data_IF_751617475507
#
_entry.id   IF_751617475507
#
_cell.length_a   1.000
_cell.length_b   1.000
_cell.length_c   1.000
_cell.angle_alpha   90.00
_cell.angle_beta   90.00
_cell.angle_gamma   90.00
#
_symmetry.space_group_name_H-M   'P 1'
#
loop_
_entity.id
_entity.type
_entity.pdbx_description
1 polymer ?
#
# COMPACT_ATOMS: atom_id res chain seq x y z
N UNK A 1 -13.84 7.45 -18.24
CA UNK A 1 -13.11 6.52 -19.26
C UNK A 1 -12.88 5.47 -18.64
N UNK A 2 -13.53 4.42 -18.67
CA UNK A 2 -13.51 2.88 -18.60
C UNK A 2 -12.29 2.14 -19.13
N UNK A 3 -11.41 1.87 -18.31
CA UNK A 3 -10.09 1.38 -19.10
C UNK A 3 -10.06 -0.70 -18.24
N UNK A 4 -9.88 -0.78 -19.21
CA UNK A 4 -9.82 -2.64 -19.04
C UNK A 4 -8.41 -2.98 -19.50
N UNK A 5 -7.78 -4.18 -19.04
CA UNK A 5 -6.59 -4.44 -18.83
C UNK A 5 -7.02 -6.13 -19.33
N UNK A 6 -6.62 -6.91 -19.80
CA UNK A 6 -6.26 -8.60 -20.11
C UNK A 6 -5.31 -9.10 -19.85
N UNK A 7 -5.25 -10.10 -18.62
CA UNK A 7 -4.02 -10.75 -18.26
C UNK A 7 -4.08 -12.14 -18.29
N UNK A 8 -3.31 -12.86 -18.64
CA UNK A 8 -3.53 -14.77 -18.28
C UNK A 8 -2.68 -15.07 -17.20
N UNK A 9 -3.74 -15.80 -16.57
CA UNK A 9 -3.48 -17.11 -15.60
C UNK A 9 -2.72 -18.02 -16.00
N UNK A 10 -1.77 -18.56 -15.24
CA UNK A 10 -0.70 -19.99 -15.48
C UNK A 10 -1.78 -21.45 -15.95
N UNK A 11 -2.96 -20.88 -15.70
CA UNK A 11 -4.65 -21.96 -16.16
C UNK A 11 -5.52 -21.23 -17.39
N UNK A 12 -4.52 -20.68 -18.29
CA UNK A 12 -5.12 -19.73 -19.78
C UNK A 12 -6.75 -19.27 -19.38
N UNK A 13 -6.70 -18.82 -17.85
CA UNK A 13 -8.35 -18.31 -17.81
C UNK A 13 -8.00 -16.77 -18.10
N UNK A 14 -9.10 -16.06 -19.09
CA UNK A 14 -8.93 -14.70 -19.27
C UNK A 14 -9.25 -13.62 -18.10
N UNK A 15 -8.60 -13.06 -17.46
CA UNK A 15 -9.06 -12.21 -16.43
C UNK A 15 -9.37 -10.79 -17.11
N UNK A 16 -10.60 -10.29 -17.06
CA UNK A 16 -10.81 -8.88 -17.06
C UNK A 16 -11.12 -8.31 -15.65
N UNK A 17 -10.22 -7.37 -16.06
CA UNK A 17 -10.20 -6.12 -14.42
C UNK A 17 -10.94 -4.85 -14.97
N UNK A 18 -11.89 -4.84 -14.29
CA UNK A 18 -12.70 -3.33 -14.45
C UNK A 18 -11.77 -3.10 -13.29
N UNK A 19 -11.09 -1.35 -13.61
CA UNK A 19 -11.03 -0.88 -12.46
C UNK A 19 -12.05 0.09 -11.96
N UNK A 20 -12.10 0.14 -10.57
CA UNK A 20 -13.13 1.27 -9.82
C UNK A 20 -12.70 2.55 -10.38
N UNK A 21 -13.43 3.51 -10.32
CA UNK A 21 -12.52 5.52 -10.12
C UNK A 21 -11.80 5.71 -8.80
N UNK A 22 -10.75 6.47 -8.53
CA UNK A 22 -10.34 6.85 -7.59
C UNK A 22 -8.80 6.06 -7.49
N UNK A 23 -7.86 7.07 -7.09
CA UNK A 23 -7.03 6.59 -6.61
C UNK A 23 -6.73 6.43 -5.03
N UNK A 24 -6.23 5.17 -4.65
CA UNK A 24 -6.21 5.20 -3.02
C UNK A 24 -4.73 4.38 -2.40
N UNK A 25 -4.13 5.24 -1.28
CA UNK A 25 -2.93 5.11 -0.66
C UNK A 25 -3.62 3.51 -0.17
N UNK A 26 -2.30 2.69 -0.19
CA UNK A 26 -2.04 1.92 0.45
C UNK A 26 -0.96 1.68 1.41
N UNK A 27 -1.66 1.89 3.04
CA UNK A 27 -0.80 1.99 3.80
C UNK A 27 -0.45 0.38 4.83
N UNK A 28 1.11 0.45 4.54
CA UNK A 28 1.12 -1.11 5.60
C UNK A 28 2.82 -1.14 6.22
N UNK A 29 2.36 -1.77 7.50
CA UNK A 29 3.69 -1.80 8.14
C UNK A 29 4.84 -2.36 7.57
N UNK A 30 5.83 -1.70 7.97
CA UNK A 30 7.48 -1.67 7.47
C UNK A 30 7.89 -2.50 7.90
N UNK A 31 8.68 -1.31 8.77
CA UNK A 31 9.91 -1.10 10.29
C UNK A 31 9.55 -2.37 11.15
N UNK A 32 10.57 -3.32 11.03
CA UNK A 32 10.68 -4.33 11.90
C UNK A 32 12.09 -4.29 12.78
N UNK A 33 11.68 -4.48 14.32
CA UNK A 33 12.96 -3.85 15.07
C UNK A 33 12.43 -5.33 15.80
N UNK A 34 14.06 -5.77 16.51
CA UNK A 34 14.20 -6.70 17.67
C UNK A 34 13.75 -5.70 19.25
N UNK A 35 13.91 -6.99 19.99
CA UNK A 35 13.80 -6.21 21.62
C UNK A 35 14.22 -5.05 22.03
N UNK A 36 15.83 -4.92 21.75
CA UNK A 36 16.73 -3.92 21.78
C UNK A 36 16.60 -2.87 21.04
N UNK A 37 15.51 -2.67 20.14
CA UNK A 37 14.87 -1.15 18.98
C UNK A 37 16.13 -1.51 17.53
N UNK A 38 16.40 -2.29 17.88
CA UNK A 38 17.74 -2.19 16.38
C UNK A 38 16.44 -3.27 15.11
N UNK A 39 16.75 -2.43 13.79
CA UNK A 39 16.42 -2.53 12.38
C UNK A 39 16.48 -4.25 11.92
N UNK A 40 15.56 -5.20 12.19
CA UNK A 40 15.53 -6.45 11.60
C UNK A 40 15.63 -6.72 9.63
N UNK A 41 16.77 -6.29 8.75
CA UNK A 41 16.42 -6.33 7.79
C UNK A 41 15.52 -7.39 7.05
N UNK A 42 15.34 -8.64 7.41
CA UNK A 42 14.79 -9.78 6.73
C UNK A 42 13.34 -9.82 6.88
N UNK A 43 13.31 -9.17 8.12
CA UNK A 43 11.92 -8.55 9.06
C UNK A 43 10.77 -7.94 7.79
N UNK A 44 12.04 -6.40 7.48
CA UNK A 44 11.64 -5.80 6.55
C UNK A 44 11.20 -6.37 4.93
N UNK A 45 12.07 -7.05 4.50
CA UNK A 45 12.02 -7.70 3.75
C UNK A 45 10.29 -8.65 3.28
N UNK A 46 10.38 -9.06 4.55
CA UNK A 46 9.39 -10.48 4.75
C UNK A 46 7.64 -9.06 4.20
N UNK A 47 7.87 -7.84 5.05
CA UNK A 47 6.72 -7.00 4.94
C UNK A 47 6.68 -6.13 3.56
N UNK A 48 7.71 -5.95 3.48
CA UNK A 48 7.75 -5.61 1.44
C UNK A 48 7.35 -6.37 0.70
N UNK A 49 7.57 -7.46 0.66
CA UNK A 49 6.91 -9.21 0.15
C UNK A 49 5.33 -9.07 0.27
N UNK A 50 4.95 -9.01 1.66
CA UNK A 50 3.66 -8.91 2.30
C UNK A 50 2.67 -8.08 1.59
N UNK A 51 3.29 -6.54 1.47
CA UNK A 51 2.44 -5.22 0.97
C UNK A 51 2.45 -5.75 -0.38
N UNK A 52 3.67 -6.60 -1.69
CA UNK A 52 3.03 -6.22 -2.88
C UNK A 52 2.36 -7.74 -2.88
N UNK A 53 2.60 -8.37 -2.24
CA UNK A 53 1.01 -9.89 -2.62
C UNK A 53 -0.04 -8.84 -1.79
N UNK A 54 -0.85 -7.93 -0.99
CA UNK A 54 -1.67 -7.51 -0.42
C UNK A 54 -2.46 -6.51 -1.52
N UNK A 55 -1.19 -5.62 -2.13
CA UNK A 55 -1.31 -4.87 -3.25
C UNK A 55 -2.04 -5.60 -4.46
N UNK A 56 -1.50 -6.52 -4.75
CA UNK A 56 -1.70 -7.42 -5.70
C UNK A 56 -3.22 -7.77 -5.93
N UNK A 57 -3.59 -7.69 -4.44
CA UNK A 57 -5.16 -8.74 -4.05
C UNK A 57 -6.16 -7.58 -4.25
N UNK A 58 -5.66 -6.35 -4.30
CA UNK A 58 -6.73 -5.22 -4.14
C UNK A 58 -6.32 -4.75 -6.17
N UNK A 59 -5.48 -4.55 -6.49
CA UNK A 59 -5.49 -4.73 -7.98
C UNK A 59 -6.07 -5.67 -8.74
N UNK A 60 -6.52 -7.00 -8.12
CA UNK A 60 -7.24 -8.11 -8.97
C UNK A 60 -9.03 -7.72 -8.57
N UNK A 61 -9.03 -6.93 -7.38
CA UNK A 61 -10.20 -6.41 -7.54
C UNK A 61 -11.06 -4.92 -7.70
N UNK A 62 -9.72 -4.85 -8.61
CA UNK A 62 -10.32 -3.54 -9.45
C UNK A 62 -9.37 -2.02 -8.88
N UNK A 63 -9.22 -1.79 -7.63
CA UNK A 63 -8.66 -1.02 -7.25
C UNK A 63 -7.16 -0.40 -7.71
N UNK A 64 -7.45 0.82 -7.95
CA UNK A 64 -6.91 1.63 -8.74
C UNK A 64 -5.35 2.20 -7.31
N UNK A 65 -4.10 1.72 -7.30
CA UNK A 65 -3.81 1.79 -5.54
C UNK A 65 -1.88 2.81 -6.20
N UNK A 66 -1.43 3.49 -5.35
CA UNK A 66 -0.36 3.56 -4.83
C UNK A 66 -0.40 2.62 -3.92
N UNK A 67 1.20 2.18 -3.42
CA UNK A 67 1.71 1.89 -2.29
C UNK A 67 3.30 1.43 -2.22
N UNK A 68 3.31 2.61 -1.33
CA UNK A 68 4.23 3.35 -0.64
C UNK A 68 6.05 2.49 -0.60
N UNK A 69 5.47 1.70 0.08
CA UNK A 69 6.35 0.25 0.53
C UNK A 69 7.00 -0.57 -0.99
N UNK A 70 5.98 -0.72 -1.87
CA UNK A 70 5.82 -1.12 -3.69
C UNK A 70 7.15 -0.36 -4.11
N UNK A 71 6.71 0.72 -4.21
CA UNK A 71 7.91 2.01 -4.66
C UNK A 71 9.26 2.44 -4.07
N UNK A 72 8.94 2.36 -2.68
CA UNK A 72 10.63 3.12 -1.98
C UNK A 72 11.23 2.12 -1.87
N UNK A 73 10.78 0.76 -1.29
CA UNK A 73 11.43 -0.56 -0.39
C UNK A 73 12.82 -0.95 -1.91
N UNK A 74 12.46 -1.34 -3.04
CA UNK A 74 13.34 -1.16 -4.64
C UNK A 74 14.44 0.12 -4.88
N UNK A 75 13.89 1.21 -4.21
CA UNK A 75 14.46 2.37 -4.63
C UNK A 75 15.76 2.24 -3.20
N UNK A 76 15.77 2.18 -2.25
CA UNK A 76 16.32 1.73 -1.16
C UNK A 76 17.45 0.93 -1.23
N UNK A 77 16.92 -0.47 -1.34
CA UNK A 77 17.85 -1.48 -1.56
C UNK A 77 19.16 -0.89 -2.99
N UNK A 78 18.95 -0.74 -4.05
CA UNK A 78 19.53 -0.18 -5.22
C UNK A 78 20.31 1.06 -4.69
N UNK A 79 19.94 1.99 -3.79
CA UNK A 79 21.06 2.79 -3.37
C UNK A 79 21.49 3.08 -2.48
N UNK A 80 22.12 1.62 -1.81
CA UNK A 80 22.68 1.72 0.29
C UNK A 80 23.69 2.35 0.49
N UNK A 81 24.17 3.72 -0.61
CA UNK A 81 25.11 5.11 0.11
C UNK A 81 23.98 5.55 0.80
N UNK A 82 22.24 5.97 0.80
CA UNK A 82 21.70 6.44 0.65
C UNK A 82 20.84 5.86 2.08
N UNK A 83 20.96 5.17 3.07
CA UNK A 83 20.95 4.70 4.07
C UNK A 83 21.56 5.62 5.88
N UNK A 84 20.71 6.11 6.38
CA UNK A 84 21.11 6.58 7.75
C UNK A 84 19.67 6.96 8.60
N UNK A 85 19.86 7.80 9.94
CA UNK A 85 18.45 8.03 10.71
C UNK A 85 17.80 9.34 9.76
N UNK A 86 18.24 9.97 9.17
CA UNK A 86 17.62 11.18 7.66
C UNK A 86 17.04 10.15 6.78
N UNK A 87 17.16 8.71 6.36
CA UNK A 87 16.17 8.51 5.53
C UNK A 87 15.27 8.31 5.86
N UNK A 88 15.04 8.30 6.90
CA UNK A 88 13.25 7.60 7.39
C UNK A 88 12.13 9.05 7.70
N UNK A 89 13.02 10.14 7.66
CA UNK A 89 12.57 11.36 7.90
C UNK A 89 12.09 11.88 5.95
N UNK A 90 13.22 11.43 5.48
CA UNK A 90 13.36 11.65 3.93
C UNK A 90 11.95 11.04 2.94
N UNK A 91 11.44 9.49 3.39
CA UNK A 91 10.73 8.46 3.11
C UNK A 91 9.46 9.26 3.81
N UNK A 92 8.91 9.96 4.62
CA UNK A 92 7.94 10.31 5.54
C UNK A 92 7.60 11.55 4.61
N UNK A 93 8.64 12.39 4.52
CA UNK A 93 8.43 13.62 3.88
C UNK A 93 7.84 13.41 2.21
N UNK A 94 8.65 12.45 1.66
CA UNK A 94 7.98 11.95 0.13
C UNK A 94 6.69 11.65 0.29
N UNK A 95 6.11 10.52 0.99
CA UNK A 95 4.82 10.01 1.71
C UNK A 95 4.16 11.02 1.62
N UNK A 96 4.70 12.05 1.94
CA UNK A 96 3.66 13.75 2.61
C UNK A 96 2.96 14.23 1.51
N UNK A 97 4.28 14.43 0.85
CA UNK A 97 4.17 14.71 -0.86
C UNK A 97 3.20 14.40 -1.60
N UNK A 98 3.23 13.07 -1.75
CA UNK A 98 2.10 12.48 -2.59
C UNK A 98 0.98 12.49 -2.25
N UNK A 99 0.45 12.29 -0.39
CA UNK A 99 -0.69 12.49 0.00
C UNK A 99 -0.68 13.83 -0.49
N UNK A 100 -0.37 14.65 -0.47
CA UNK A 100 -1.09 16.21 -0.53
C UNK A 100 -1.47 16.58 -2.00
N UNK A 101 -0.40 15.78 -3.20
CA UNK A 101 -0.45 16.21 -4.11
C UNK A 101 -1.77 15.27 -5.22
N UNK A 102 -1.55 13.96 -4.99
CA UNK A 102 -2.09 12.65 -6.16
C UNK A 102 -3.19 13.00 -5.94
N UNK A 103 -4.51 13.83 -4.95
CA UNK A 103 -5.76 13.91 -5.26
C UNK A 103 -6.26 12.01 -5.04
N UNK A 104 -5.50 11.47 -3.90
CA UNK A 104 -6.04 10.37 -3.51
C UNK A 104 -7.75 10.61 -3.13
N UNK A 105 -8.70 9.35 -3.45
CA UNK A 105 -9.62 9.31 -2.88
C UNK A 105 -9.78 9.07 -1.12
N UNK A 106 -8.58 8.00 -0.83
CA UNK A 106 -8.47 7.99 0.35
C UNK A 106 -7.28 6.90 0.71
N UNK A 107 -7.49 6.12 2.03
CA UNK A 107 -6.36 5.31 2.08
C UNK A 107 -7.66 4.29 2.71
N UNK A 108 -6.39 2.90 2.13
CA UNK A 108 -6.27 1.50 2.70
C UNK A 108 -5.69 1.24 3.58
N UNK A 109 -6.04 0.93 4.59
CA UNK A 109 -5.00 0.51 6.13
C UNK A 109 -5.20 -1.71 6.25
N UNK A 110 -3.50 -1.56 5.64
CA UNK A 110 -3.29 -2.60 6.10
C UNK A 110 -3.40 -3.71 7.25
N UNK A 111 -3.31 -5.32 7.47
CA UNK A 111 -3.50 -5.31 8.77
C UNK A 111 -2.08 -5.47 9.63
N UNK A 112 -2.69 -4.84 10.66
CA UNK A 112 -1.99 -4.54 12.21
C UNK A 112 -1.24 -2.86 11.44
N UNK A 113 -2.04 -2.18 11.08
CA UNK A 113 -1.24 -0.53 10.59
C UNK A 113 -1.51 -0.31 11.75
N UNK A 114 -2.27 -0.45 13.21
CA UNK A 114 -2.66 0.13 14.33
C UNK A 114 -0.60 -0.26 14.90
N UNK A 115 -0.27 -0.94 14.85
CA UNK A 115 0.96 -1.23 15.57
C UNK A 115 2.64 -0.30 14.76
N UNK A 116 1.94 0.44 13.92
CA UNK A 116 2.75 1.45 12.96
C UNK A 116 2.75 2.80 12.91
N UNK A 117 3.49 3.09 13.45
CA UNK A 117 3.78 4.96 13.47
C UNK A 117 3.49 5.67 12.43
N UNK A 118 4.26 5.42 11.14
CA UNK A 118 3.74 5.48 10.03
C UNK A 118 2.26 5.11 9.35
N UNK A 119 1.63 4.13 9.54
CA UNK A 119 0.30 4.31 9.11
C UNK A 119 -0.16 4.76 9.66
N UNK A 120 -0.26 4.97 11.20
CA UNK A 120 -1.51 5.98 12.21
C UNK A 120 -0.80 7.31 11.48
N UNK A 121 0.36 8.06 11.60
CA UNK A 121 0.53 9.24 10.93
C UNK A 121 -0.06 9.78 9.98
N UNK A 122 -0.19 8.49 8.64
CA UNK A 122 -0.82 8.83 7.29
C UNK A 122 -2.19 8.50 7.43
N UNK A 123 -2.76 7.97 8.36
CA UNK A 123 -4.20 7.51 8.77
C UNK A 123 -4.42 9.23 9.28
N UNK A 124 -4.04 9.36 10.17
CA UNK A 124 -4.31 11.08 10.69
C UNK A 124 -4.12 12.13 9.88
N UNK A 125 -3.40 11.94 8.65
CA UNK A 125 -3.58 13.31 7.76
C UNK A 125 -4.51 13.03 6.66
N UNK A 126 -4.70 11.86 6.36
CA UNK A 126 -6.02 11.27 5.60
C UNK A 126 -7.17 11.75 5.72
N UNK A 127 -7.30 11.22 7.50
CA UNK A 127 -8.63 11.76 8.21
C UNK A 127 -8.74 13.83 8.48
N UNK A 128 -7.69 14.37 8.45
CA UNK A 128 -7.32 15.38 8.20
C UNK A 128 -7.74 16.43 7.04
N UNK A 129 -7.28 15.61 5.67
CA UNK A 129 -8.02 15.90 4.80
C UNK A 129 -9.38 15.79 4.49
N UNK A 130 -10.44 15.16 4.82
CA UNK A 130 -11.64 14.90 4.86
C UNK A 130 -11.90 13.25 3.80
N UNK A 131 -10.71 12.93 3.78
CA UNK A 131 -10.68 11.69 2.58
C UNK A 131 -11.27 10.39 3.76
N UNK A 132 -11.51 9.17 2.35
CA UNK A 132 -12.15 7.92 2.93
C UNK A 132 -11.19 7.18 3.63
N UNK A 133 -11.42 6.40 4.72
CA UNK A 133 -10.67 5.50 5.30
C UNK A 133 -11.13 4.14 5.11
N UNK A 134 -10.39 3.25 4.78
CA UNK A 134 -10.97 1.80 4.78
C UNK A 134 -10.13 0.85 5.29
N UNK A 135 -10.72 -0.44 5.61
CA UNK A 135 -9.71 -1.49 6.24
C UNK A 135 -9.76 -2.37 5.15
N UNK A 136 -8.46 -2.95 4.90
CA UNK A 136 -7.98 -3.75 3.84
C UNK A 136 -9.72 -5.14 4.06
N UNK A 137 -9.47 -5.64 5.20
CA UNK A 137 -10.63 -7.10 5.52
C UNK A 137 -11.39 -6.35 4.84
N UNK A 138 -12.03 -5.37 4.96
CA UNK A 138 -13.49 -4.93 4.94
C UNK A 138 -13.17 -4.90 2.98
N UNK A 139 -12.12 -4.04 2.38
CA UNK A 139 -12.24 -4.34 1.01
C UNK A 139 -12.18 -5.48 0.50
N UNK A 140 -11.71 -6.19 0.47
CA UNK A 140 -11.39 -7.75 0.00
C UNK A 140 -13.04 -8.37 0.22
N UNK A 141 -13.99 -8.08 1.35
CA UNK A 141 -15.35 -8.89 1.60
C UNK A 141 -16.17 -7.89 0.72
N UNK A 142 -16.23 -6.96 0.65
CA UNK A 142 -17.34 -6.16 -0.37
C UNK A 142 -16.53 -6.59 -2.02
N UNK A 143 -15.76 -7.15 -2.31
CA UNK A 143 -15.30 -7.50 -3.76
C UNK A 143 -15.60 -8.33 -4.07
N UNK A 144 -16.45 -9.46 -3.16
CA UNK A 144 -16.76 -10.88 -3.13
C UNK A 144 -18.41 -10.79 -3.46
N UNK A 145 -19.12 -9.84 -2.64
CA UNK A 145 -20.32 -9.48 -2.91
C UNK A 145 -21.09 -9.13 -4.73
N UNK A 146 -19.96 -8.49 -5.35
CA UNK A 146 -20.02 -8.09 -6.69
C UNK A 146 -20.26 -9.32 -7.85
N UNK A 147 -19.72 -10.32 -6.90
CA UNK A 147 -19.69 -11.31 -8.74
C UNK A 147 -19.94 -12.47 -8.53
N UNK A 148 -21.26 -12.59 -7.29
CA UNK A 148 -22.28 -13.43 -7.30
C UNK A 148 -23.41 -13.13 -7.74
N UNK A 149 -23.65 -11.73 -8.46
CA UNK A 149 -25.17 -11.33 -9.39
C UNK A 149 -24.20 -11.31 -10.73
#
# INVERSE_FOLDING_TARGET
MLYWITYYTKKGLKMKIKFRDGLWYFAHPYTCKDEDGNYILGGEEANFRLCCYRAAQLIERGFVIYAPIAHTHPIHLSYPQFVGQSVHDMWYELDNAFIQSAGFTGIILAPLWETSKGCIAEKEMFEGLGREIRHFDYVLNLAQEKWND
#
